data_IF_990944055550
#
_entry.id   IF_990944055550
#
_cell.length_a   1.000
_cell.length_b   1.000
_cell.length_c   1.000
_cell.angle_alpha   90.00
_cell.angle_beta   90.00
_cell.angle_gamma   90.00
#
_symmetry.space_group_name_H-M   'P 1'
#
loop_
_entity.id
_entity.type
_entity.pdbx_description
1 polymer ?
#
# COMPACT_ATOMS: atom_id res chain seq x y z
N UNK A 1 -9.60 -12.23 9.11
CA UNK A 1 -9.46 -12.20 7.63
C UNK A 1 -7.75 -11.40 7.62
N UNK A 2 -7.02 -11.93 6.70
CA UNK A 2 -5.90 -10.86 6.39
C UNK A 2 -5.96 -10.36 5.15
N UNK A 3 -5.74 -9.61 4.73
CA UNK A 3 -5.50 -8.65 3.53
C UNK A 3 -3.56 -8.69 3.22
N UNK A 4 -3.80 -8.49 1.65
CA UNK A 4 -2.57 -8.64 1.23
C UNK A 4 -2.20 -7.88 -0.30
N UNK A 5 -0.91 -7.08 -0.28
CA UNK A 5 -0.18 -6.57 -1.23
C UNK A 5 0.01 -7.90 -2.10
N UNK A 6 -0.38 -7.82 -3.01
CA UNK A 6 0.00 -8.74 -4.61
C UNK A 6 0.73 -8.49 -5.35
N UNK A 7 1.26 -9.36 -5.90
CA UNK A 7 2.55 -8.85 -7.06
C UNK A 7 2.31 -10.40 -7.92
N UNK A 8 2.66 -10.29 -9.60
CA UNK A 8 2.84 -11.27 -10.16
C UNK A 8 4.06 -12.48 -9.60
N UNK A 9 4.33 -11.76 -8.82
CA UNK A 9 5.56 -13.12 -8.47
C UNK A 9 5.87 -12.83 -6.61
N UNK A 10 4.50 -12.98 -5.88
CA UNK A 10 4.42 -13.33 -4.79
C UNK A 10 3.50 -11.98 -3.96
N UNK A 11 3.41 -12.40 -2.50
CA UNK A 11 2.78 -11.83 -1.75
C UNK A 11 2.83 -11.79 -0.82
N UNK A 12 2.68 -9.70 0.04
CA UNK A 12 3.10 -9.20 1.53
C UNK A 12 1.71 -9.59 1.86
N UNK A 13 1.43 -10.66 3.12
CA UNK A 13 0.33 -10.48 3.70
C UNK A 13 0.09 -9.28 5.00
N UNK A 14 -0.99 -8.73 5.09
CA UNK A 14 -0.87 -7.83 6.48
C UNK A 14 -2.67 -8.03 7.18
N UNK A 15 -1.96 -7.72 8.26
CA UNK A 15 -3.58 -7.82 9.18
C UNK A 15 -4.78 -6.39 8.37
N UNK A 16 -5.86 -7.23 8.30
CA UNK A 16 -6.61 -6.74 7.66
C UNK A 16 -6.92 -4.90 8.33
N UNK A 17 -6.70 -4.65 9.64
CA UNK A 17 -6.71 -3.34 10.31
C UNK A 17 -6.23 -2.63 9.59
N UNK A 18 -5.17 -2.95 9.93
CA UNK A 18 -3.35 -2.51 9.42
C UNK A 18 -3.92 -1.89 7.44
N UNK A 19 -3.99 -2.73 6.94
CA UNK A 19 -4.57 -2.74 5.28
C UNK A 19 -5.44 -1.41 5.20
N UNK A 20 -6.11 -1.64 5.62
CA UNK A 20 -7.84 -0.23 5.94
C UNK A 20 -7.59 0.87 6.32
N UNK A 21 -6.36 0.51 7.32
CA UNK A 21 -5.87 2.18 7.71
C UNK A 21 -4.95 2.70 6.40
N UNK A 22 -3.92 1.70 5.98
CA UNK A 22 -3.86 2.24 4.70
C UNK A 22 -3.97 2.89 3.67
N UNK A 23 -5.23 1.96 3.30
CA UNK A 23 -5.89 2.55 2.18
C UNK A 23 -7.06 3.37 2.35
N UNK A 24 -7.15 4.00 4.04
CA UNK A 24 -7.99 5.04 4.00
C UNK A 24 -6.90 6.68 4.26
N UNK A 25 -6.11 6.33 4.48
CA UNK A 25 -4.86 7.24 4.15
C UNK A 25 -4.65 7.49 2.91
N UNK A 26 -4.72 6.71 2.07
CA UNK A 26 -4.07 6.25 0.86
C UNK A 26 -5.37 7.58 0.09
N UNK A 27 -6.80 6.23 -0.09
CA UNK A 27 -7.58 7.52 -0.21
C UNK A 27 -7.77 8.83 -0.14
N UNK A 28 -7.95 9.51 1.44
CA UNK A 28 -7.75 10.73 1.79
C UNK A 28 -6.82 11.43 0.92
N UNK A 29 -5.31 11.33 0.36
CA UNK A 29 -4.55 12.40 -0.35
C UNK A 29 -4.68 12.11 -1.83
N UNK A 30 -5.33 10.91 -2.24
CA UNK A 30 -5.54 10.56 -3.79
C UNK A 30 -6.99 11.88 -4.11
N UNK A 31 -6.68 12.73 -5.48
CA UNK A 31 -7.16 13.39 -5.58
C UNK A 31 -8.01 13.07 -7.07
N UNK A 32 -7.31 12.04 -7.81
CA UNK A 32 -7.87 11.80 -8.98
C UNK A 32 -8.85 10.44 -8.54
N UNK A 33 -10.18 10.43 -9.49
CA UNK A 33 -11.00 8.67 -9.61
C UNK A 33 -10.65 8.14 -10.08
N UNK A 34 -9.99 7.91 -10.70
CA UNK A 34 -9.10 6.68 -11.77
C UNK A 34 -7.92 6.12 -9.90
N UNK A 35 -7.42 6.69 -9.68
CA UNK A 35 -6.60 6.17 -8.01
C UNK A 35 -7.21 5.94 -7.27
N UNK A 36 -8.68 6.31 -6.94
CA UNK A 36 -9.44 5.94 -5.50
C UNK A 36 -10.19 4.90 -6.02
N UNK A 37 -10.85 4.76 -7.00
CA UNK A 37 -11.40 3.21 -7.82
C UNK A 37 -10.13 2.27 -7.48
N UNK A 38 -9.37 2.68 -7.86
CA UNK A 38 -7.96 1.22 -7.39
C UNK A 38 -8.23 1.22 -5.86
N UNK A 39 -7.99 2.38 -5.29
CA UNK A 39 -8.16 1.85 -3.64
C UNK A 39 -9.37 1.33 -2.99
N UNK A 40 -10.15 1.74 -3.78
CA UNK A 40 -11.88 1.39 -3.99
C UNK A 40 -12.04 0.02 -3.97
N UNK A 41 -11.35 -0.92 -5.00
CA UNK A 41 -11.47 -2.16 -5.14
C UNK A 41 -10.22 -2.97 -4.31
N UNK A 42 -9.47 -2.44 -3.93
CA UNK A 42 -8.31 -2.95 -3.26
C UNK A 42 -9.18 -3.40 -1.62
N UNK A 43 -9.94 -2.65 -1.21
CA UNK A 43 -10.60 -2.70 -0.09
C UNK A 43 -11.57 -3.65 0.13
N UNK A 44 -12.38 -3.27 -1.03
CA UNK A 44 -13.28 -4.59 -1.57
C UNK A 44 -12.89 -5.75 -1.45
N UNK A 45 -11.81 -6.05 -2.08
CA UNK A 45 -11.19 -7.31 -2.22
C UNK A 45 -10.19 -7.61 -0.98
N UNK A 46 -10.23 -7.12 0.19
CA UNK A 46 -8.93 -7.22 0.88
C UNK A 46 -7.46 -7.76 0.24
N UNK A 47 -7.40 -6.72 -1.15
CA UNK A 47 -6.22 -7.18 -1.70
C UNK A 47 -5.92 -6.06 -2.86
N UNK A 48 -4.64 -5.59 -2.64
CA UNK A 48 -4.16 -4.66 -3.54
C UNK A 48 -3.27 -4.76 -5.01
N UNK A 49 -3.64 -5.53 -5.75
CA UNK A 49 -2.75 -6.11 -7.19
C UNK A 49 -1.87 -4.99 -7.82
N UNK A 50 -0.69 -4.92 -6.82
CA UNK A 50 0.41 -4.02 -7.66
C UNK A 50 0.47 -3.76 -9.12
N UNK A 51 0.77 -4.90 -9.41
CA UNK A 51 1.10 -4.84 -10.58
C UNK A 51 -0.34 -4.67 -11.65
N UNK A 52 -1.30 -5.05 -11.46
CA UNK A 52 -2.75 -4.43 -11.91
C UNK A 52 -2.85 -3.16 -11.68
N UNK A 53 -2.25 -2.20 -11.62
CA UNK A 53 -2.10 -0.88 -10.97
C UNK A 53 -1.97 -0.51 -12.79
N UNK A 54 -3.00 0.54 -13.41
CA UNK A 54 -2.62 1.23 -14.83
C UNK A 54 -1.49 1.77 -14.84
N UNK A 55 -1.02 1.51 -16.51
CA UNK A 55 0.86 2.00 -16.16
C UNK A 55 0.87 3.56 -16.44
N UNK A 56 -0.09 4.62 -16.27
CA UNK A 56 -0.37 5.46 -16.91
C UNK A 56 -0.49 6.24 -15.20
N UNK A 57 -0.90 5.52 -14.23
CA UNK A 57 -1.42 6.18 -12.99
C UNK A 57 -0.21 5.49 -11.99
N UNK A 58 0.46 4.42 -12.29
CA UNK A 58 1.13 3.03 -11.73
C UNK A 58 2.02 3.94 -10.62
N UNK A 59 3.40 5.25 -11.63
CA UNK A 59 4.09 5.74 -10.82
C UNK A 59 3.69 6.77 -9.87
N UNK A 60 2.52 7.30 -9.56
CA UNK A 60 2.11 8.45 -9.07
C UNK A 60 1.45 7.50 -8.19
N UNK A 61 0.77 6.64 -8.01
CA UNK A 61 0.41 5.78 -7.09
C UNK A 61 0.72 4.88 -6.42
N UNK A 62 1.83 4.08 -6.97
CA UNK A 62 3.09 3.83 -5.80
C UNK A 62 3.60 4.51 -5.26
N UNK A 63 4.28 6.18 -5.12
CA UNK A 63 5.01 7.28 -4.83
C UNK A 63 3.95 7.79 -3.29
N UNK A 64 2.47 7.64 -4.26
CA UNK A 64 1.36 8.04 -3.01
C UNK A 64 1.11 7.08 -2.03
N UNK A 65 1.22 5.76 -2.03
CA UNK A 65 1.30 4.55 -1.83
C UNK A 65 2.50 4.54 -0.54
N UNK A 66 3.80 4.45 -1.23
CA UNK A 66 4.83 4.52 0.11
C UNK A 66 4.75 6.07 1.04
N UNK A 67 4.32 6.89 0.24
CA UNK A 67 4.69 7.98 1.07
C UNK A 67 3.35 7.77 2.60
N UNK A 68 2.38 6.95 2.15
CA UNK A 68 1.77 6.23 3.50
C UNK A 68 2.25 5.27 4.17
N UNK A 69 2.66 4.38 3.57
CA UNK A 69 3.34 3.42 4.14
C UNK A 69 4.27 4.04 5.41
N UNK A 70 5.62 4.80 4.96
CA UNK A 70 5.91 5.47 6.03
C UNK A 70 5.49 6.36 6.57
N UNK A 71 4.65 6.80 6.12
CA UNK A 71 3.97 8.00 7.26
C UNK A 71 3.43 7.42 7.94
N UNK A 72 3.08 5.90 8.32
CA UNK A 72 2.13 4.84 9.07
C UNK A 72 3.00 4.55 9.95
N UNK A 73 4.56 3.90 9.45
CA UNK A 73 5.22 3.76 10.12
C UNK A 73 5.96 4.91 11.24
N UNK A 74 6.38 5.81 11.08
CA UNK A 74 6.51 7.11 11.69
C UNK A 74 5.64 8.13 12.61
N UNK A 75 4.25 7.37 12.12
CA UNK A 75 2.97 7.80 13.25
C UNK A 75 2.80 7.40 14.45
N UNK A 76 3.83 6.24 15.21
CA UNK A 76 3.58 5.46 16.25
C UNK A 76 2.08 4.89 16.37
N UNK A 77 1.37 4.93 15.43
CA UNK A 77 0.13 4.18 15.50
C UNK A 77 -0.07 2.73 15.76
N UNK A 78 0.79 2.29 14.94
CA UNK A 78 1.32 0.42 15.27
C UNK A 78 2.21 0.03 16.50
N UNK A 79 2.73 0.99 17.55
CA UNK A 79 3.95 0.44 18.67
C UNK A 79 3.53 -0.38 19.70
N UNK A 80 1.82 -0.83 19.17
CA UNK A 80 1.76 -1.91 20.23
C UNK A 80 1.37 -3.09 19.77
N UNK A 81 1.82 -2.81 17.96
CA UNK A 81 1.59 -4.27 17.37
C UNK A 81 2.99 -4.54 16.39
N UNK A 82 4.09 -5.23 16.62
CA UNK A 82 5.41 -5.49 15.80
C UNK A 82 5.05 -6.06 14.78
N UNK A 83 3.59 -6.72 14.82
CA UNK A 83 3.19 -7.93 13.64
C UNK A 83 2.97 -6.44 12.33
N UNK A 84 2.54 -5.18 12.37
CA UNK A 84 1.93 -4.37 11.66
C UNK A 84 3.59 -3.93 11.27
N UNK A 85 3.65 -3.64 12.20
CA UNK A 85 5.43 -3.02 11.78
C UNK A 85 6.08 -3.16 10.71
N UNK A 86 6.11 -5.30 11.35
CA UNK A 86 6.97 -5.53 10.06
C UNK A 86 6.09 -5.54 8.71
N UNK A 87 4.88 -6.03 9.21
CA UNK A 87 4.24 -6.31 7.46
C UNK A 87 4.40 -5.04 6.66
N UNK A 88 4.15 -3.32 7.40
CA UNK A 88 4.47 -2.34 6.87
C UNK A 88 6.28 -2.04 6.12
N UNK A 89 6.67 -2.44 6.77
CA UNK A 89 8.71 -2.51 6.63
C UNK A 89 8.93 -3.45 5.17
N UNK A 90 7.94 -4.86 5.16
CA UNK A 90 8.22 -5.61 4.32
C UNK A 90 7.52 -5.17 2.87
N UNK A 91 6.35 -4.38 2.83
CA UNK A 91 5.76 -3.99 1.89
C UNK A 91 6.34 -2.84 1.11
N UNK A 92 7.06 -1.87 2.16
CA UNK A 92 8.33 -0.74 1.56
C UNK A 92 9.14 -1.12 0.95
N UNK A 93 9.67 -2.48 1.60
CA UNK A 93 10.99 -3.03 0.68
C UNK A 93 10.79 -4.03 -0.02
N UNK A 94 9.88 -4.31 -0.37
CA UNK A 94 9.12 -5.25 -1.50
C UNK A 94 8.81 -4.34 -2.87
N UNK A 95 7.80 -3.04 -2.44
CA UNK A 95 8.03 -2.12 -3.45
C UNK A 95 9.37 -1.28 -4.02
N UNK A 96 10.08 -0.91 -2.64
CA UNK A 96 11.36 -0.30 -3.37
C UNK A 96 12.10 -1.38 -4.20
N UNK A 97 12.01 -2.61 -4.19
CA UNK A 97 12.82 -3.56 -4.56
C UNK A 97 12.26 -3.55 -6.40
N UNK A 98 10.94 -3.29 -6.70
CA UNK A 98 10.22 -4.13 -7.49
C UNK A 98 9.99 -2.84 -8.12
N UNK A 99 9.81 -1.46 -7.77
CA UNK A 99 9.94 -0.22 -8.46
C UNK A 99 10.36 0.97 -7.98
N UNK A 100 12.07 0.80 -8.01
CA UNK A 100 12.96 1.79 -7.48
C UNK A 100 12.85 3.09 -7.73
N UNK A 101 12.28 3.22 -9.58
CA UNK A 101 11.79 4.81 -10.19
C UNK A 101 10.79 5.21 -9.72
N UNK A 102 9.66 4.44 -9.02
CA UNK A 102 8.28 5.27 -9.15
C UNK A 102 8.44 5.22 -7.09
N UNK A 103 9.05 4.58 -6.18
CA UNK A 103 9.26 5.16 -5.36
C UNK A 103 9.39 6.37 -4.66
N UNK A 104 10.69 6.81 -5.72
CA UNK A 104 11.77 8.20 -5.32
C UNK A 104 11.16 9.65 -5.62
N UNK A 105 9.89 9.65 -6.23
CA UNK A 105 8.98 10.44 -6.87
C UNK A 105 8.53 11.73 -6.01
#
# INVERSE_FOLDING_TARGET
MSAMFAFERGEVFMKSPTFELVMNDLDSRLTHPADKYVVEVAVAMNCLWVDQIPADRKSGLLAALCGVLVGQLNSGAHDDNPVAIADLQEIIEELSKRYPGDVAG
#
